data_IF_453938160571
#
_entry.id   IF_453938160571
#
_cell.length_a   1.000
_cell.length_b   1.000
_cell.length_c   1.000
_cell.angle_alpha   90.00
_cell.angle_beta   90.00
_cell.angle_gamma   90.00
#
_symmetry.space_group_name_H-M   'P 1'
#
loop_
_entity.id
_entity.type
_entity.pdbx_description
1 polymer ?
#
# COMPACT_ATOMS: atom_id res chain seq x y z
N UNK A 1 7.38 5.72 -10.16
CA UNK A 1 7.55 6.60 -11.55
C UNK A 1 8.84 7.13 -10.90
N UNK A 2 8.50 7.95 -9.56
CA UNK A 2 9.79 8.50 -9.20
C UNK A 2 10.63 7.40 -8.31
N UNK A 3 10.31 6.41 -7.64
CA UNK A 3 10.60 5.31 -6.90
C UNK A 3 11.62 4.90 -7.91
N UNK A 4 11.33 4.33 -8.95
CA UNK A 4 12.05 3.49 -10.32
C UNK A 4 13.13 4.41 -10.82
N UNK A 5 12.91 5.65 -10.83
CA UNK A 5 14.19 6.18 -11.56
C UNK A 5 15.10 6.30 -10.36
N UNK A 6 15.05 7.21 -9.12
CA UNK A 6 15.72 6.80 -8.35
C UNK A 6 16.48 5.87 -8.09
N UNK A 7 15.69 4.68 -7.82
CA UNK A 7 16.68 3.09 -7.51
C UNK A 7 17.59 2.87 -8.64
N UNK A 8 17.08 3.32 -10.09
CA UNK A 8 18.06 2.98 -11.19
C UNK A 8 19.34 4.18 -11.13
N UNK A 9 19.17 5.13 -10.98
CA UNK A 9 20.07 6.37 -11.18
C UNK A 9 21.09 6.33 -9.57
N UNK A 10 20.48 6.09 -8.47
CA UNK A 10 21.26 5.71 -7.47
C UNK A 10 22.17 4.16 -7.76
N UNK A 11 21.68 3.40 -8.33
CA UNK A 11 22.00 1.87 -8.56
C UNK A 11 23.20 2.21 -9.77
N UNK A 12 23.15 3.25 -10.59
CA UNK A 12 24.44 3.38 -11.99
C UNK A 12 25.07 4.53 -11.07
N UNK A 13 25.20 5.42 -10.36
CA UNK A 13 25.86 5.89 -9.55
C UNK A 13 27.02 5.18 -8.96
N UNK A 14 26.18 4.43 -8.02
CA UNK A 14 26.98 3.32 -7.35
C UNK A 14 27.98 2.46 -8.10
N UNK A 15 27.60 1.92 -8.85
CA UNK A 15 27.92 1.21 -10.07
C UNK A 15 29.51 1.30 -10.20
N UNK A 16 29.34 2.94 -10.59
CA UNK A 16 30.43 3.87 -11.24
C UNK A 16 31.24 3.84 -10.52
N UNK A 17 30.73 4.20 -9.16
CA UNK A 17 32.28 4.52 -8.36
C UNK A 17 32.76 3.22 -8.21
N UNK A 18 31.92 2.17 -7.63
CA UNK A 18 32.89 0.69 -7.18
C UNK A 18 34.17 0.59 -8.96
N UNK A 19 33.63 0.53 -10.02
CA UNK A 19 34.72 0.41 -11.10
C UNK A 19 35.84 1.44 -11.42
N UNK A 20 35.49 2.58 -10.65
CA UNK A 20 36.46 3.46 -10.28
C UNK A 20 38.19 2.92 -9.73
N UNK A 21 37.43 2.65 -8.26
CA UNK A 21 38.06 2.20 -7.35
C UNK A 21 39.33 0.97 -7.05
N UNK A 22 39.16 -0.08 -8.32
CA UNK A 22 39.61 -1.22 -8.34
C UNK A 22 39.19 -2.36 -9.23
N UNK A 23 37.69 -1.96 -9.47
CA UNK A 23 37.13 -3.69 -9.89
C UNK A 23 35.97 -4.36 -9.08
N UNK A 24 34.75 -4.51 -9.76
CA UNK A 24 33.90 -5.45 -9.02
C UNK A 24 34.27 -6.64 -8.16
N UNK A 25 34.99 -7.28 -8.64
CA UNK A 25 35.60 -8.51 -7.68
C UNK A 25 36.08 -8.11 -6.38
N UNK A 26 36.83 -6.94 -5.83
CA UNK A 26 37.15 -6.59 -4.42
C UNK A 26 35.45 -6.28 -3.66
N UNK A 27 34.56 -6.16 -4.66
CA UNK A 27 33.28 -5.99 -3.54
C UNK A 27 32.16 -7.13 -3.66
N UNK A 28 32.85 -8.54 -4.70
CA UNK A 28 32.23 -9.65 -4.49
C UNK A 28 32.78 -10.23 -3.16
N UNK A 29 32.69 -10.48 -1.97
CA UNK A 29 33.13 -11.03 -0.72
C UNK A 29 32.03 -11.65 -0.33
N UNK A 30 32.26 -13.26 -0.71
CA UNK A 30 31.36 -13.90 -0.15
C UNK A 30 30.91 -14.19 1.50
N UNK A 31 31.68 -14.12 2.58
CA UNK A 31 31.74 -14.14 4.08
C UNK A 31 31.15 -12.60 4.44
N UNK A 32 31.40 -11.21 3.76
CA UNK A 32 30.54 -10.02 3.92
C UNK A 32 29.52 -10.37 3.65
N UNK A 33 28.99 -10.95 2.63
CA UNK A 33 27.21 -11.26 2.14
C UNK A 33 26.29 -12.15 3.14
N UNK A 34 27.42 -13.08 3.21
CA UNK A 34 26.99 -14.26 4.67
C UNK A 34 26.60 -13.40 6.02
N UNK A 35 27.39 -12.94 6.40
CA UNK A 35 27.45 -11.48 7.50
C UNK A 35 25.98 -10.53 7.04
N UNK A 36 26.18 -10.44 6.25
CA UNK A 36 25.24 -9.03 6.51
C UNK A 36 23.67 -9.64 6.01
N UNK A 37 23.33 -10.53 5.14
CA UNK A 37 22.42 -11.53 4.73
C UNK A 37 21.85 -11.98 6.52
N UNK A 38 23.22 -13.12 6.50
CA UNK A 38 22.77 -13.69 7.68
C UNK A 38 22.45 -12.94 9.12
N UNK A 39 22.99 -12.19 9.42
CA UNK A 39 22.76 -10.82 10.31
C UNK A 39 21.89 -10.54 10.24
N UNK A 40 21.43 -9.84 9.43
CA UNK A 40 19.71 -9.19 9.15
C UNK A 40 18.65 -10.28 8.99
N UNK A 41 18.84 -11.38 8.85
CA UNK A 41 17.66 -12.66 8.50
C UNK A 41 17.71 -12.62 10.07
N UNK A 42 18.61 -12.86 10.64
CA UNK A 42 18.85 -13.63 12.42
C UNK A 42 18.23 -12.59 13.27
N UNK A 43 18.48 -10.60 12.90
CA UNK A 43 17.72 -9.74 13.60
C UNK A 43 16.14 -10.05 12.98
N UNK A 44 16.18 -9.86 12.48
CA UNK A 44 14.54 -9.57 11.87
C UNK A 44 13.70 -11.07 12.54
N UNK A 45 13.60 -11.98 12.66
CA UNK A 45 13.43 -13.22 13.32
C UNK A 45 13.35 -12.95 14.56
N UNK A 46 14.34 -12.60 15.42
CA UNK A 46 14.53 -12.00 16.21
C UNK A 46 13.23 -11.05 16.64
N UNK A 47 13.43 -9.86 16.16
CA UNK A 47 12.55 -8.48 16.49
C UNK A 47 10.79 -9.16 15.95
N UNK A 48 10.99 -9.81 14.84
CA UNK A 48 9.36 -9.78 14.14
C UNK A 48 9.10 -11.44 14.61
N UNK A 49 7.68 -11.48 14.84
CA UNK A 49 7.37 -13.45 14.63
C UNK A 49 7.60 -13.74 12.81
N UNK A 50 7.77 -14.89 12.92
CA UNK A 50 8.08 -15.46 11.14
C UNK A 50 6.61 -15.24 10.35
N UNK A 51 5.98 -15.48 10.39
CA UNK A 51 4.43 -14.90 9.87
C UNK A 51 4.72 -13.69 9.53
N UNK A 52 5.15 -13.07 10.22
CA UNK A 52 4.78 -10.78 9.75
C UNK A 52 6.12 -11.07 8.61
N UNK A 53 7.45 -11.44 8.84
CA UNK A 53 8.63 -11.64 8.24
C UNK A 53 8.02 -12.11 6.41
N UNK A 54 6.87 -13.31 6.61
CA UNK A 54 6.91 -13.65 5.41
C UNK A 54 6.07 -12.75 4.48
N UNK A 55 4.76 -12.08 4.99
CA UNK A 55 4.16 -11.30 4.35
C UNK A 55 4.72 -10.05 4.00
N UNK A 56 5.73 -9.42 4.01
CA UNK A 56 6.39 -8.27 4.24
C UNK A 56 7.08 -8.30 2.71
N UNK A 57 7.64 -9.82 1.80
CA UNK A 57 7.61 -10.09 0.78
C UNK A 57 6.37 -9.55 -0.32
N UNK A 58 4.95 -10.09 -0.21
CA UNK A 58 3.66 -9.08 -0.77
C UNK A 58 3.83 -7.86 -0.87
N UNK A 59 4.18 -7.14 0.28
CA UNK A 59 3.54 -5.46 1.00
C UNK A 59 4.62 -5.03 -0.25
N UNK A 60 6.06 -5.87 -0.27
CA UNK A 60 7.40 -5.27 -1.41
C UNK A 60 6.94 -5.20 -2.89
N UNK A 61 6.15 -6.05 -2.99
CA UNK A 61 5.61 -6.24 -4.27
C UNK A 61 4.41 -4.91 -4.59
N UNK A 62 3.59 -4.70 -4.23
CA UNK A 62 2.39 -3.53 -3.43
C UNK A 62 3.51 -1.92 -3.86
N UNK A 63 4.15 -2.01 -3.55
CA UNK A 63 5.28 -0.60 -3.36
C UNK A 63 5.22 -0.77 -4.83
N UNK A 64 5.58 -1.23 -5.45
CA UNK A 64 5.64 -1.43 -7.38
C UNK A 64 4.33 -1.50 -8.26
N UNK A 65 3.80 -1.65 -7.44
CA UNK A 65 2.16 -1.41 -7.61
C UNK A 65 1.58 -0.07 -7.22
N UNK A 66 1.67 1.11 -8.36
CA UNK A 66 1.20 2.16 -8.02
C UNK A 66 -0.26 1.95 -8.17
N UNK A 67 -1.12 1.07 -7.47
CA UNK A 67 -2.43 1.59 -6.98
C UNK A 67 -2.59 2.96 -6.01
N UNK A 68 -2.56 3.93 -6.80
CA UNK A 68 -3.27 5.18 -6.38
C UNK A 68 -4.56 5.46 -7.46
N UNK A 69 -5.22 5.39 -6.25
CA UNK A 69 -7.06 5.83 -6.67
C UNK A 69 -6.90 7.27 -7.19
N UNK A 70 -7.13 7.37 -8.33
CA UNK A 70 -6.62 9.15 -8.85
C UNK A 70 -8.00 9.67 -7.79
N UNK A 71 -7.69 10.93 -7.17
CA UNK A 71 -8.35 11.54 -6.58
C UNK A 71 -9.57 12.41 -7.25
N UNK A 72 -9.69 12.39 -8.40
CA UNK A 72 -10.51 12.68 -9.57
C UNK A 72 -11.21 11.68 -9.52
N UNK A 73 -11.21 10.26 -9.78
CA UNK A 73 -12.10 8.86 -9.79
C UNK A 73 -13.24 9.10 -8.21
N UNK A 74 -12.07 9.21 -7.59
CA UNK A 74 -13.18 8.90 -5.78
C UNK A 74 -14.28 10.29 -6.38
N UNK A 75 -13.77 11.37 -6.19
CA UNK A 75 -14.33 12.60 -6.31
C UNK A 75 -15.56 12.22 -7.38
N UNK A 76 -15.61 11.70 -8.64
CA UNK A 76 -16.76 11.76 -9.33
C UNK A 76 -17.57 10.10 -8.67
N UNK A 77 -17.47 9.59 -8.11
CA UNK A 77 -17.82 8.13 -7.48
C UNK A 77 -18.91 8.95 -6.37
N UNK A 78 -17.98 9.46 -5.41
CA UNK A 78 -18.89 10.42 -4.40
C UNK A 78 -20.02 11.22 -5.08
N UNK A 79 -19.95 11.80 -6.10
CA UNK A 79 -20.81 12.67 -6.85
C UNK A 79 -22.38 11.59 -7.23
N UNK A 80 -21.94 10.60 -7.86
CA UNK A 80 -22.75 9.44 -8.37
C UNK A 80 -23.64 8.88 -6.90
N UNK A 81 -23.17 8.63 -6.22
CA UNK A 81 -23.51 7.82 -4.83
C UNK A 81 -24.26 8.85 -4.53
N UNK A 82 -23.93 9.89 -4.31
CA UNK A 82 -25.05 10.94 -3.85
C UNK A 82 -25.65 11.67 -4.59
N UNK A 83 -26.26 11.14 -5.75
CA UNK A 83 -27.08 11.63 -6.74
C UNK A 83 -27.89 10.55 -6.80
N UNK A 84 -27.67 9.15 -6.82
CA UNK A 84 -28.28 8.38 -6.22
C UNK A 84 -29.23 7.78 -5.30
N UNK A 85 -28.82 8.13 -4.38
CA UNK A 85 -28.86 8.12 -2.60
C UNK A 85 -30.17 9.25 -2.88
N UNK A 86 -30.49 10.64 -3.48
CA UNK A 86 -30.92 11.67 -3.32
C UNK A 86 -32.62 10.77 -4.65
N UNK A 87 -32.21 10.41 -5.53
CA UNK A 87 -33.28 9.66 -6.24
C UNK A 87 -33.96 8.89 -6.56
N UNK A 88 -33.26 8.11 -5.73
CA UNK A 88 -33.77 6.33 -5.60
C UNK A 88 -34.15 5.75 -4.17
N UNK A 89 -33.42 6.41 -3.21
CA UNK A 89 -34.01 5.98 -1.99
C UNK A 89 -32.66 4.94 -1.25
N UNK A 90 -32.76 4.31 -0.52
CA UNK A 90 -31.48 3.39 0.29
C UNK A 90 -31.40 2.10 -1.02
N UNK A 91 -32.48 1.32 -1.33
CA UNK A 91 -32.10 0.17 -2.36
C UNK A 91 -31.26 0.22 -3.47
N UNK A 92 -31.12 1.51 -3.95
CA UNK A 92 -29.88 2.33 -4.80
C UNK A 92 -28.68 2.20 -4.54
N UNK A 93 -28.67 2.17 -2.84
CA UNK A 93 -26.93 1.94 -2.47
C UNK A 93 -26.78 0.87 -2.41
N UNK A 94 -27.42 -0.33 -2.37
CA UNK A 94 -27.17 -1.13 -1.99
C UNK A 94 -26.88 -2.16 -3.16
N UNK A 95 -27.26 -2.03 -4.31
CA UNK A 95 -26.56 -2.15 -5.84
C UNK A 95 -25.38 -1.53 -6.13
N UNK A 96 -25.06 -0.47 -5.54
CA UNK A 96 -23.94 0.14 -5.81
C UNK A 96 -22.66 0.16 -4.58
N UNK A 97 -23.07 -1.07 -3.56
CA UNK A 97 -22.30 -2.03 -2.40
C UNK A 97 -21.65 -2.89 -3.28
N UNK A 98 -21.85 -3.33 -4.26
CA UNK A 98 -20.96 -4.73 -4.88
C UNK A 98 -20.65 -3.85 -6.13
N UNK A 99 -20.48 -2.98 -6.36
CA UNK A 99 -19.75 -2.57 -7.56
C UNK A 99 -18.79 -1.39 -7.20
N UNK A 100 -18.31 -1.30 -5.97
CA UNK A 100 -17.12 -0.41 -4.84
C UNK A 100 -16.66 -1.30 -4.86
N UNK A 101 -14.90 -1.18 -5.47
CA UNK A 101 -14.04 -2.42 -5.20
C UNK A 101 -12.95 -1.45 -3.85
N UNK A 102 -13.51 0.02 -3.35
CA UNK A 102 -12.47 0.64 -2.48
C UNK A 102 -13.06 0.06 -1.51
N UNK A 103 -12.59 -0.97 -0.28
CA UNK A 103 -12.91 -1.52 0.85
C UNK A 103 -13.33 -0.35 2.00
N UNK A 104 -13.14 0.81 2.21
CA UNK A 104 -13.34 1.69 3.16
C UNK A 104 -14.11 2.81 2.67
N UNK A 105 -14.55 3.17 1.27
CA UNK A 105 -15.83 3.42 0.67
C UNK A 105 -17.36 2.68 0.54
N UNK A 106 -17.02 1.01 0.84
CA UNK A 106 -18.05 0.20 1.29
C UNK A 106 -18.73 -0.03 2.12
N UNK A 107 -17.45 0.23 3.14
CA UNK A 107 -17.63 0.42 4.52
C UNK A 107 -18.48 1.36 5.24
N UNK A 108 -18.54 2.76 4.50
CA UNK A 108 -19.22 3.86 4.55
C UNK A 108 -20.13 3.62 4.11
N UNK A 109 -20.77 3.46 2.65
CA UNK A 109 -21.89 3.20 2.85
C UNK A 109 -22.57 1.47 3.67
N UNK A 110 -22.43 1.09 3.99
CA UNK A 110 -22.92 0.24 4.72
C UNK A 110 -23.33 0.14 5.54
N UNK A 111 -22.76 1.33 6.44
CA UNK A 111 -23.38 2.21 7.76
C UNK A 111 -24.19 3.33 7.36
N UNK A 112 -24.33 3.73 6.41
CA UNK A 112 -25.28 4.74 5.92
C UNK A 112 -26.31 4.13 5.70
N UNK A 113 -26.49 2.40 5.00
CA UNK A 113 -27.27 1.90 5.00
C UNK A 113 -28.20 1.30 5.70
N UNK A 114 -27.44 1.29 7.56
CA UNK A 114 -27.83 0.82 8.58
C UNK A 114 -28.27 2.09 9.08
N UNK A 115 -28.41 2.60 8.98
CA UNK A 115 -28.56 3.95 9.42
C UNK A 115 -28.17 4.45 10.53
N UNK A 116 -26.46 4.33 10.86
CA UNK A 116 -25.49 4.74 11.81
C UNK A 116 -25.97 6.54 11.86
N UNK A 117 -25.49 7.13 13.49
CA UNK A 117 -25.39 8.58 13.12
C UNK A 117 -23.98 9.12 12.54
N UNK A 118 -23.94 10.40 11.97
CA UNK A 118 -22.94 10.48 11.21
C UNK A 118 -21.60 10.86 11.63
N UNK A 119 -21.55 11.10 13.10
CA UNK A 119 -20.62 11.26 14.15
C UNK A 119 -19.98 9.85 14.25
N UNK A 120 -20.59 9.05 14.52
CA UNK A 120 -20.26 6.98 14.50
C UNK A 120 -19.16 6.77 13.34
N UNK A 121 -20.33 6.97 12.21
CA UNK A 121 -19.68 6.90 10.96
C UNK A 121 -18.33 7.12 10.88
N UNK A 122 -17.69 8.45 11.16
CA UNK A 122 -17.07 9.42 11.10
C UNK A 122 -15.93 8.80 11.68
N UNK A 123 -16.05 8.53 13.10
CA UNK A 123 -15.25 8.08 13.65
C UNK A 123 -14.85 6.50 13.45
N UNK A 124 -15.37 5.12 12.83
CA UNK A 124 -15.16 4.68 12.26
C UNK A 124 -14.64 4.23 10.89
N UNK A 125 -15.03 4.88 10.47
CA UNK A 125 -13.95 5.44 9.17
C UNK A 125 -12.35 5.75 9.27
N UNK A 126 -12.60 7.08 10.24
CA UNK A 126 -10.74 7.42 10.74
C UNK A 126 -10.14 6.49 11.42
N UNK A 127 -10.56 5.54 12.22
CA UNK A 127 -10.17 4.36 13.29
C UNK A 127 -9.63 3.29 11.90
N UNK A 128 -10.48 3.07 10.78
CA UNK A 128 -9.90 2.19 9.79
C UNK A 128 -8.96 2.46 9.26
N UNK A 129 -8.51 4.22 8.90
CA UNK A 129 -7.63 4.68 7.84
C UNK A 129 -6.47 4.80 8.93
N UNK A 130 -6.67 4.46 9.99
CA UNK A 130 -5.22 4.43 11.25
C UNK A 130 -4.63 2.85 11.02
N UNK A 131 -5.36 2.16 10.56
CA UNK A 131 -5.41 0.50 10.80
C UNK A 131 -5.05 -0.36 9.88
#
# INVERSE_FOLDING_TARGET
MTTFIGIVAGGTLLFYAILMQGGVGIFWNVPALMIVFGGTLAALLISYPLPRVLKVTGVLLQIFKKDVQHASWVIKLMVELSFKARQQSLLALDEELNKVDNRLVKLGLELVIDGQPANMIRELLETELNF
#
